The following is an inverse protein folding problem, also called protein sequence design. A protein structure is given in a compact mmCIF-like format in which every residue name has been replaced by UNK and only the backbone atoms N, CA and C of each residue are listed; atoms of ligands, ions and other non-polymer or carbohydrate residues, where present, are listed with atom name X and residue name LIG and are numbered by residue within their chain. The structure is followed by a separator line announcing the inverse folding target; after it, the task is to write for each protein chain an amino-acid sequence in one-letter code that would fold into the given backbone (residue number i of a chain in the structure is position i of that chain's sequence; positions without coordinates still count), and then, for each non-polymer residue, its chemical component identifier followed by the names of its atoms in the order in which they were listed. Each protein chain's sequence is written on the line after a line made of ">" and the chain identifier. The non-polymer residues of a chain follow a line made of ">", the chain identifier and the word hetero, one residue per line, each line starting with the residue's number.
data_IF_202639316650
#
_entry.id   IF_202639316650
#
_cell.length_a   1.000
_cell.length_b   1.000
_cell.length_c   1.000
_cell.angle_alpha   90.00
_cell.angle_beta   90.00
_cell.angle_gamma   90.00
#
_symmetry.space_group_name_H-M   'P 1'
#
loop_
_entity.id
_entity.type
_entity.pdbx_description
1 polymer ?
#
# COMPACT_ATOMS: atom_id res chain seq x y z
N UNK A 1 36.11 53.17 -2.54
CA UNK A 1 35.63 52.59 -1.52
C UNK A 1 35.82 53.32 -0.39
N UNK A 2 34.71 53.45 0.10
CA UNK A 2 35.43 54.03 1.92
C UNK A 2 35.77 53.55 2.94
N UNK A 3 36.23 52.28 2.57
CA UNK A 3 37.18 51.07 2.84
C UNK A 3 38.62 51.95 2.85
N UNK A 4 38.59 51.92 1.21
CA UNK A 4 39.89 52.49 0.60
C UNK A 4 40.47 53.55 1.17
N UNK A 5 39.17 54.48 1.50
CA UNK A 5 39.70 56.09 2.20
C UNK A 5 40.00 55.78 3.19
N UNK A 6 39.48 55.13 4.22
CA UNK A 6 39.99 54.96 6.27
C UNK A 6 41.27 54.27 5.87
N UNK A 7 41.65 53.53 5.00
CA UNK A 7 42.88 52.88 4.70
C UNK A 7 43.75 53.76 4.61
N UNK A 8 43.72 54.56 3.54
CA UNK A 8 44.31 55.96 3.25
C UNK A 8 44.23 56.67 4.28
N UNK A 9 43.14 57.07 5.05
CA UNK A 9 43.40 58.16 5.91
C UNK A 9 44.42 57.63 7.05
N UNK A 10 44.66 56.72 7.20
CA UNK A 10 45.56 56.12 8.11
C UNK A 10 46.89 56.66 7.91
N UNK A 11 48.21 56.58 7.04
CA UNK A 11 48.68 56.59 6.36
C UNK A 11 48.92 58.18 6.50
N UNK A 12 47.82 58.75 6.75
CA UNK A 12 48.40 60.33 6.71
C UNK A 12 48.83 60.78 8.30
N UNK A 13 48.98 59.91 9.21
CA UNK A 13 49.77 59.83 10.05
C UNK A 13 51.11 59.80 10.23
N UNK A 14 51.40 59.54 9.34
CA UNK A 14 53.25 58.92 9.17
C UNK A 14 53.78 59.62 8.39
N UNK A 15 54.69 60.44 9.00
CA UNK A 15 56.09 61.59 9.37
C UNK A 15 56.55 61.48 7.65
N UNK A 16 56.78 59.75 7.39
CA UNK A 16 57.65 59.67 6.04
C UNK A 16 56.58 60.04 4.73
N UNK A 17 55.31 60.54 4.84
CA UNK A 17 54.72 60.84 3.92
C UNK A 17 55.05 63.09 3.63
N UNK A 18 55.24 63.27 4.48
CA UNK A 18 56.01 64.45 4.27
C UNK A 18 57.47 65.26 4.80
N UNK A 19 57.87 64.50 3.66
CA UNK A 19 59.62 65.06 3.41
C UNK A 19 59.69 66.10 3.35
N UNK A 20 58.88 66.96 2.77
CA UNK A 20 59.16 68.53 2.80
C UNK A 20 59.41 69.14 4.03
N UNK A 21 58.26 68.69 4.57
CA UNK A 21 58.13 69.26 6.05
C UNK A 21 58.65 69.28 6.68
N UNK A 22 59.66 67.86 7.00
CA UNK A 22 60.85 67.75 8.15
C UNK A 22 61.78 68.49 7.31
N UNK A 23 61.98 68.00 6.11
CA UNK A 23 63.41 68.90 5.29
C UNK A 23 63.39 70.44 5.74
N UNK A 24 62.30 71.06 5.45
CA UNK A 24 62.19 72.42 5.44
C UNK A 24 62.10 73.11 7.13
N UNK A 25 61.92 72.27 7.90
CA UNK A 25 61.89 72.39 9.44
C UNK A 25 62.73 72.22 10.18
N UNK A 26 63.87 71.38 9.84
CA UNK A 26 65.33 70.88 10.08
C UNK A 26 66.12 72.11 10.09
N UNK A 27 65.99 73.15 8.67
CA UNK A 27 66.85 74.11 7.56
C UNK A 27 66.57 75.40 8.76
N UNK A 28 65.40 75.28 9.37
CA UNK A 28 65.21 76.30 10.27
C UNK A 28 65.44 75.89 11.93
N UNK A 29 66.11 74.75 11.94
CA UNK A 29 66.13 74.33 13.73
C UNK A 29 65.38 73.42 14.19
N UNK A 30 64.07 73.88 13.82
CA UNK A 30 62.56 73.05 14.28
C UNK A 30 63.01 71.68 13.91
N UNK A 31 62.50 70.75 15.04
CA UNK A 31 62.41 68.83 14.79
C UNK A 31 60.40 68.87 14.84
N UNK A 32 60.08 68.30 13.89
CA UNK A 32 58.86 67.95 14.15
C UNK A 32 59.03 65.89 14.67
N UNK A 33 58.36 66.00 15.88
CA UNK A 33 58.29 64.86 16.57
C UNK A 33 56.95 64.01 15.93
N UNK A 34 55.82 64.29 15.63
CA UNK A 34 54.38 63.94 15.65
C UNK A 34 53.67 64.52 14.65
N UNK A 35 52.99 63.89 13.63
CA UNK A 35 51.82 64.63 12.69
C UNK A 35 50.78 63.41 13.24
N UNK A 36 49.54 64.31 13.39
CA UNK A 36 48.29 63.43 13.87
C UNK A 36 47.51 63.90 12.77
N UNK A 37 46.79 63.38 12.14
CA UNK A 37 45.69 63.80 11.86
C UNK A 37 44.11 62.85 12.61
N UNK A 38 43.74 64.61 12.61
CA UNK A 38 42.61 64.49 14.16
C UNK A 38 41.39 64.27 13.24
N UNK A 39 41.44 63.66 12.52
CA UNK A 39 39.92 63.01 11.90
C UNK A 39 39.66 63.78 10.69
N UNK A 40 38.43 63.35 9.44
CA UNK A 40 37.59 63.93 8.75
C UNK A 40 36.86 64.26 9.53
N UNK A 41 36.33 65.91 9.25
CA UNK A 41 34.74 65.88 9.57
C UNK A 41 33.74 65.38 8.07
N UNK A 42 33.21 64.52 8.28
CA UNK A 42 32.57 63.87 7.40
C UNK A 42 31.73 64.88 7.23
N UNK A 43 31.04 64.83 6.06
CA UNK A 43 30.45 66.50 5.81
C UNK A 43 29.27 65.74 5.66
N UNK A 44 27.96 65.81 6.57
CA UNK A 44 26.33 65.51 7.02
C UNK A 44 25.90 64.26 5.79
N UNK A 45 26.62 64.96 4.23
CA UNK A 45 25.94 63.87 3.16
C UNK A 45 26.71 62.63 3.05
N UNK A 46 27.96 62.54 4.06
CA UNK A 46 28.58 61.29 4.09
C UNK A 46 28.53 60.10 5.11
N UNK A 47 27.57 61.40 6.11
CA UNK A 47 26.83 60.22 7.12
C UNK A 47 25.84 59.80 6.96
N UNK A 48 24.88 60.39 6.31
CA UNK A 48 23.50 59.95 5.78
C UNK A 48 23.98 58.55 4.69
N UNK A 49 24.78 58.39 3.82
CA UNK A 49 25.07 57.90 3.02
C UNK A 49 25.49 56.56 3.58
N UNK A 50 26.62 56.55 5.01
CA UNK A 50 26.71 55.56 5.86
C UNK A 50 25.63 54.74 6.52
N UNK A 51 24.67 55.95 7.14
CA UNK A 51 23.58 55.31 8.00
C UNK A 51 23.02 54.38 7.25
N UNK A 52 23.08 55.10 5.77
CA UNK A 52 21.35 54.19 4.97
C UNK A 52 22.06 53.04 4.38
N UNK A 53 23.66 52.81 3.92
CA UNK A 53 23.97 52.10 3.57
C UNK A 53 24.42 50.65 4.99
N UNK A 54 24.15 50.99 6.22
CA UNK A 54 23.82 50.25 7.28
C UNK A 54 22.63 50.01 7.00
N UNK A 55 21.76 50.70 7.21
CA UNK A 55 20.23 50.17 6.95
C UNK A 55 19.74 49.34 6.17
N UNK A 56 20.40 49.69 4.67
CA UNK A 56 20.11 48.78 3.80
C UNK A 56 20.86 47.82 4.27
N UNK A 57 21.81 47.10 4.44
CA UNK A 57 22.92 45.53 4.98
C UNK A 57 22.10 45.43 5.97
N UNK A 58 21.71 46.06 6.97
CA UNK A 58 21.03 45.21 8.27
C UNK A 58 19.39 44.23 7.57
N UNK A 59 18.83 45.24 6.56
CA UNK A 59 17.59 45.27 5.93
C UNK A 59 17.22 43.91 5.05
N UNK A 60 18.43 43.46 4.40
CA UNK A 60 19.06 42.45 3.69
C UNK A 60 19.17 41.67 3.99
N UNK A 61 19.91 41.61 5.29
CA UNK A 61 20.90 40.35 6.14
C UNK A 61 19.54 39.89 6.95
N UNK A 62 18.46 40.64 7.42
CA UNK A 62 16.86 39.91 7.92
C UNK A 62 16.40 39.89 6.93
N UNK A 63 15.76 40.03 5.81
CA UNK A 63 15.02 39.70 4.74
C UNK A 63 15.54 37.93 4.29
N UNK A 64 16.68 38.29 4.25
CA UNK A 64 17.64 36.72 3.54
C UNK A 64 17.54 35.61 5.11
N UNK A 65 17.56 36.29 6.30
CA UNK A 65 17.07 35.35 7.37
C UNK A 65 15.73 35.16 7.58
N UNK A 66 14.72 35.59 7.30
CA UNK A 66 13.33 35.78 6.96
C UNK A 66 13.04 34.89 6.00
N UNK A 67 13.59 34.74 4.88
CA UNK A 67 13.57 33.96 3.73
C UNK A 67 13.89 32.71 3.91
N UNK A 68 14.93 32.63 4.65
CA UNK A 68 15.53 31.34 5.19
C UNK A 68 14.69 30.31 6.34
N UNK A 69 14.48 31.16 7.36
CA UNK A 69 13.57 30.38 7.92
C UNK A 69 11.88 30.00 7.54
N UNK A 70 11.64 30.66 6.82
CA UNK A 70 10.22 30.36 6.28
C UNK A 70 10.22 29.34 5.12
N UNK A 71 11.82 29.00 4.53
CA UNK A 71 12.29 27.73 3.88
C UNK A 71 12.03 26.72 4.88
N UNK A 72 12.73 26.81 5.37
CA UNK A 72 13.17 25.89 6.71
C UNK A 72 11.97 25.32 7.13
N UNK A 73 10.93 26.15 7.67
CA UNK A 73 9.63 25.78 7.89
C UNK A 73 8.36 25.28 7.23
N UNK A 74 8.58 25.58 5.82
CA UNK A 74 7.90 24.91 4.49
C UNK A 74 8.54 23.50 4.21
N UNK A 75 10.00 23.11 4.61
CA UNK A 75 10.54 21.62 4.05
C UNK A 75 10.02 21.40 5.04
N UNK A 76 10.14 21.54 6.69
CA UNK A 76 9.67 20.78 7.74
C UNK A 76 7.94 20.36 7.64
N UNK A 77 6.81 21.16 7.15
CA UNK A 77 5.43 20.71 6.97
C UNK A 77 5.76 20.07 6.34
N UNK A 78 6.65 19.56 4.69
CA UNK A 78 6.39 18.97 3.64
C UNK A 78 6.70 17.40 4.18
N UNK A 79 7.99 17.71 4.82
CA UNK A 79 8.49 16.35 5.67
C UNK A 79 7.48 15.65 6.42
N UNK A 80 6.70 16.18 7.41
CA UNK A 80 5.97 16.16 8.53
C UNK A 80 4.56 15.32 7.38
N UNK A 81 3.58 16.24 6.48
CA UNK A 81 2.75 16.02 5.42
C UNK A 81 3.04 14.34 4.45
N UNK A 82 4.50 14.11 4.28
CA UNK A 82 5.00 12.94 3.54
C UNK A 82 4.91 11.84 4.63
N UNK A 83 5.58 12.01 5.85
CA UNK A 83 5.13 11.45 6.83
C UNK A 83 4.19 10.54 7.64
N UNK A 84 3.22 11.79 7.30
CA UNK A 84 1.83 11.25 7.94
C UNK A 84 1.30 11.01 6.56
N UNK A 85 1.43 11.13 5.15
CA UNK A 85 0.65 10.26 4.17
C UNK A 85 1.41 8.80 3.88
N UNK A 86 2.55 8.32 4.55
CA UNK A 86 3.33 7.28 4.01
C UNK A 86 2.45 6.65 5.12
N UNK A 87 2.39 7.05 6.17
CA UNK A 87 2.00 6.04 7.17
C UNK A 87 0.22 5.95 7.47
N UNK A 88 -0.28 7.04 6.74
CA UNK A 88 -2.03 6.53 6.09
C UNK A 88 -1.64 5.14 5.16
N UNK A 89 -1.18 5.08 4.17
CA UNK A 89 -0.52 4.41 2.86
C UNK A 89 -0.49 2.83 3.94
N UNK A 90 0.49 3.27 4.72
CA UNK A 90 0.89 1.82 5.41
C UNK A 90 -0.37 0.83 6.32
N UNK A 91 -0.66 1.99 6.83
CA UNK A 91 -2.00 1.27 7.62
C UNK A 91 -3.43 1.69 6.76
N UNK A 92 -3.65 1.88 5.47
CA UNK A 92 -4.90 1.11 4.51
C UNK A 92 -3.88 0.62 3.76
N UNK A 93 -2.73 -0.41 3.26
CA UNK A 93 -2.47 -1.22 2.77
C UNK A 93 -2.76 -3.03 3.86
N UNK A 94 -2.63 -2.10 5.04
CA UNK A 94 -2.46 -3.66 6.10
C UNK A 94 -3.94 -3.48 6.27
N UNK A 95 -4.67 -2.42 6.20
CA UNK A 95 -6.44 -2.71 5.93
C UNK A 95 -6.81 -3.44 5.18
N UNK A 96 -5.92 -3.36 3.86
CA UNK A 96 -6.76 -3.83 2.67
C UNK A 96 -6.00 -5.44 2.66
N UNK A 97 -5.21 -5.59 3.21
CA UNK A 97 -4.37 -7.22 3.05
C UNK A 97 -5.34 -8.28 4.26
N UNK A 98 -5.76 -6.99 5.27
CA UNK A 98 -6.29 -7.98 6.33
C UNK A 98 -7.99 -8.30 6.21
N UNK A 99 -8.51 -7.30 5.07
CA UNK A 99 -9.85 -7.74 4.61
C UNK A 99 -10.02 -9.17 3.88
N UNK A 100 -8.92 -8.97 2.51
CA UNK A 100 -8.16 -9.90 1.77
C UNK A 100 -8.39 -11.04 2.30
N UNK A 101 -7.54 -11.47 3.31
CA UNK A 101 -7.54 -12.48 4.40
C UNK A 101 -8.52 -12.93 5.05
N UNK A 102 -9.59 -11.52 5.51
CA UNK A 102 -11.10 -12.69 6.18
C UNK A 102 -11.52 -13.08 5.07
N UNK A 103 -11.71 -12.52 4.06
CA UNK A 103 -12.63 -13.12 2.59
C UNK A 103 -12.46 -14.23 1.92
N UNK A 104 -10.97 -13.97 2.06
CA UNK A 104 -10.22 -15.85 1.74
C UNK A 104 -10.38 -16.76 3.04
N UNK A 105 -10.15 -16.43 4.17
CA UNK A 105 -10.58 -17.45 5.31
C UNK A 105 -12.06 -18.02 5.36
N UNK A 106 -12.82 -17.14 4.95
CA UNK A 106 -14.04 -17.40 4.87
C UNK A 106 -14.43 -18.26 4.01
N UNK A 107 -14.21 -17.62 2.49
CA UNK A 107 -14.45 -18.66 1.52
C UNK A 107 -13.76 -19.92 1.28
N UNK A 108 -12.85 -19.94 2.25
CA UNK A 108 -11.77 -21.25 2.20
C UNK A 108 -12.83 -22.34 3.52
N UNK A 109 -13.16 -21.56 4.54
CA UNK A 109 -14.02 -22.28 5.10
C UNK A 109 -15.59 -22.79 5.15
N UNK A 110 -16.32 -22.06 4.09
CA UNK A 110 -17.57 -22.38 3.08
C UNK A 110 -17.60 -23.50 2.40
N UNK A 111 -15.83 -23.34 1.22
CA UNK A 111 -15.89 -24.73 0.46
C UNK A 111 -15.54 -25.88 1.51
N UNK A 112 -14.60 -26.15 2.62
CA UNK A 112 -14.72 -27.13 3.38
C UNK A 112 -15.96 -27.65 3.78
N UNK A 113 -16.86 -26.64 4.21
CA UNK A 113 -18.37 -27.31 4.72
C UNK A 113 -18.78 -27.86 3.92
N UNK A 114 -19.02 -27.07 2.83
CA UNK A 114 -19.19 -27.44 1.71
C UNK A 114 -18.82 -29.21 0.83
N UNK A 115 -17.90 -29.38 0.96
CA UNK A 115 -16.86 -30.68 0.81
C UNK A 115 -17.20 -31.76 1.77
N UNK A 116 -17.44 -31.25 3.08
CA UNK A 116 -17.59 -32.20 4.13
C UNK A 116 -18.88 -32.40 3.90
N UNK A 117 -20.02 -31.83 3.67
CA UNK A 117 -21.65 -31.70 3.76
C UNK A 117 -21.47 -32.69 2.41
N UNK A 118 -20.90 -32.79 1.09
CA UNK A 118 -21.08 -33.35 -0.03
C UNK A 118 -20.38 -34.36 0.17
N UNK A 119 -19.44 -34.87 0.61
CA UNK A 119 -18.81 -36.49 1.44
C UNK A 119 -19.98 -36.92 2.14
N UNK A 120 -20.37 -36.64 2.81
CA UNK A 120 -21.65 -36.97 3.95
C UNK A 120 -22.54 -37.51 3.26
N UNK A 121 -23.34 -36.81 2.29
CA UNK A 121 -24.47 -36.95 1.61
C UNK A 121 -24.05 -38.10 0.83
N UNK A 122 -22.98 -38.42 0.11
CA UNK A 122 -22.40 -39.11 -0.64
C UNK A 122 -22.17 -40.46 -0.01
N UNK A 123 -21.94 -40.50 0.95
CA UNK A 123 -21.46 -41.67 1.45
C UNK A 123 -23.16 -42.17 2.69
N UNK A 124 -23.69 -41.56 2.78
CA UNK A 124 -25.00 -41.82 3.23
C UNK A 124 -25.77 -42.78 1.76
N UNK A 125 -25.54 -42.04 0.75
CA UNK A 125 -25.97 -42.64 -0.14
C UNK A 125 -25.71 -44.00 -0.81
N UNK A 126 -24.48 -44.36 -0.41
CA UNK A 126 -23.94 -45.22 -1.06
C UNK A 126 -24.69 -46.33 -0.10
N UNK A 127 -24.54 -46.05 1.12
CA UNK A 127 -25.36 -46.46 2.42
C UNK A 127 -26.77 -47.18 2.21
N UNK A 128 -27.22 -46.00 1.58
CA UNK A 128 -28.76 -46.22 1.44
C UNK A 128 -28.93 -46.86 0.72
N UNK A 129 -28.32 -47.18 -0.68
CA UNK A 129 -27.77 -48.27 -1.89
C UNK A 129 -27.34 -49.45 -1.33
N UNK A 130 -26.94 -49.67 -0.48
CA UNK A 130 -26.12 -51.03 -0.31
C UNK A 130 -27.00 -52.02 0.50
N UNK A 131 -27.90 -50.87 1.47
CA UNK A 131 -29.39 -51.61 2.28
C UNK A 131 -29.93 -52.24 1.12
N UNK A 132 -30.66 -50.93 0.36
CA UNK A 132 -31.73 -51.61 -1.30
C UNK A 132 -31.21 -52.65 -1.42
N UNK A 133 -29.68 -53.09 -2.31
CA UNK A 133 -29.51 -54.11 -2.72
C UNK A 133 -29.48 -55.36 -1.86
N UNK A 134 -29.17 -54.90 -0.63
CA UNK A 134 -29.27 -56.51 0.38
C UNK A 134 -30.74 -56.79 0.01
N UNK A 135 -31.74 -55.74 0.16
CA UNK A 135 -33.08 -56.33 0.55
C UNK A 135 -33.46 -56.95 -0.57
N UNK A 136 -33.05 -56.24 -1.59
CA UNK A 136 -33.16 -57.56 -3.08
C UNK A 136 -32.71 -58.45 -3.18
N UNK A 137 -31.91 -58.59 -2.65
CA UNK A 137 -30.81 -60.28 -2.69
C UNK A 137 -31.37 -60.59 -1.78
N UNK A 138 -32.17 -60.13 -0.20
CA UNK A 138 -32.98 -61.07 0.29
C UNK A 138 -34.32 -61.88 -0.02
N UNK A 139 -34.88 -60.93 -0.68
CA UNK A 139 -36.17 -61.33 -1.36
C UNK A 139 -35.88 -62.21 -2.61
N UNK A 140 -35.28 -61.96 -3.39
CA UNK A 140 -34.96 -63.15 -4.40
C UNK A 140 -34.07 -64.40 -3.69
N UNK A 141 -33.43 -64.41 -2.86
CA UNK A 141 -33.30 -65.52 -2.38
C UNK A 141 -34.56 -66.08 -1.61
N UNK A 142 -35.23 -65.45 -1.17
CA UNK A 142 -36.15 -65.76 -0.25
C UNK A 142 -37.27 -66.42 -1.63
N UNK A 143 -37.60 -66.01 -2.67
CA UNK A 143 -38.46 -66.46 -3.52
C UNK A 143 -38.11 -67.67 -4.12
N UNK A 144 -36.43 -67.62 -4.80
CA UNK A 144 -35.89 -68.62 -5.40
C UNK A 144 -35.91 -69.97 -4.11
N UNK A 145 -35.68 -70.18 -3.18
CA UNK A 145 -36.20 -70.98 -1.75
C UNK A 145 -37.34 -71.20 -1.83
N UNK A 146 -38.62 -70.27 -2.04
CA UNK A 146 -40.02 -71.21 -1.63
C UNK A 146 -39.72 -71.41 -3.43
N UNK A 147 -39.61 -71.39 -4.79
CA UNK A 147 -39.48 -71.72 -6.06
C UNK A 147 -39.33 -73.31 -6.16
N UNK A 148 -37.69 -73.51 -5.54
CA UNK A 148 -36.92 -74.73 -5.33
C UNK A 148 -38.29 -75.58 -4.39
N UNK A 149 -38.68 -75.26 -3.24
CA UNK A 149 -39.83 -76.01 -2.39
C UNK A 149 -40.68 -76.59 -3.15
N UNK A 150 -40.99 -75.43 -3.64
CA UNK A 150 -42.56 -75.63 -5.11
C UNK A 150 -42.18 -76.63 -6.14
N UNK A 151 -40.88 -76.95 -6.36
CA UNK A 151 -40.69 -77.77 -7.25
C UNK A 151 -40.30 -79.16 -6.93
N UNK A 152 -39.63 -79.06 -5.60
CA UNK A 152 -39.50 -80.50 -4.64
C UNK A 152 -40.95 -81.25 -4.50
N UNK A 153 -41.86 -80.31 -4.23
CA UNK A 153 -44.05 -80.84 -4.32
C UNK A 153 -44.60 -81.06 -5.64
N UNK A 154 -43.69 -81.29 -6.50
CA UNK A 154 -43.62 -81.64 -7.95
C UNK A 154 -45.02 -81.01 -8.20
N UNK A 155 -44.67 -79.56 -7.44
CA UNK A 155 -45.79 -78.37 -8.40
C UNK A 155 -45.37 -77.99 -9.92
N UNK A 156 -46.06 -77.83 -10.70
CA UNK A 156 -45.48 -77.27 -12.52
C UNK A 156 -45.58 -75.91 -12.20
N UNK A 157 -44.39 -75.64 -11.46
CA UNK A 157 -43.60 -74.43 -12.01
C UNK A 157 -44.13 -73.16 -13.58
N UNK A 158 -44.26 -73.81 -14.49
CA UNK A 158 -44.42 -73.33 -15.93
C UNK A 158 -45.93 -72.91 -15.50
N UNK A 159 -47.01 -73.72 -15.20
CA UNK A 159 -48.05 -73.53 -15.01
C UNK A 159 -47.85 -72.13 -13.85
N UNK A 160 -47.80 -72.75 -12.79
CA UNK A 160 -47.59 -71.35 -11.95
C UNK A 160 -47.16 -70.01 -12.46
N UNK A 161 -46.15 -70.15 -12.65
CA UNK A 161 -45.23 -68.62 -13.26
C UNK A 161 -46.38 -68.18 -14.58
N UNK A 162 -46.45 -69.05 -15.67
CA UNK A 162 -47.58 -68.51 -16.25
C UNK A 162 -49.17 -68.09 -15.80
N UNK A 163 -49.63 -68.34 -14.48
CA UNK A 163 -50.87 -67.89 -13.99
C UNK A 163 -50.70 -66.91 -13.24
N UNK A 164 -49.69 -66.50 -12.67
CA UNK A 164 -49.08 -65.36 -11.66
C UNK A 164 -48.86 -64.16 -12.54
N UNK A 165 -48.53 -64.18 -13.65
CA UNK A 165 -48.07 -63.25 -14.84
C UNK A 165 -49.19 -63.02 -16.16
N UNK A 166 -50.51 -63.76 -15.95
CA UNK A 166 -51.51 -64.02 -16.70
C UNK A 166 -51.98 -62.45 -16.68
N UNK A 167 -51.80 -61.54 -15.50
CA UNK A 167 -52.66 -60.18 -15.79
C UNK A 167 -51.16 -59.25 -15.45
N UNK A 168 -50.53 -58.88 -16.97
CA UNK A 168 -49.38 -57.76 -16.79
C UNK A 168 -49.87 -56.30 -16.42
N UNK A 169 -49.69 -55.96 -14.92
CA UNK A 169 -50.40 -54.65 -14.62
C UNK A 169 -49.29 -53.16 -15.05
N UNK A 170 -48.35 -53.71 -16.11
CA UNK A 170 -47.15 -52.70 -16.59
C UNK A 170 -47.15 -53.31 -18.31
N UNK A 171 -47.52 -53.00 -19.28
CA UNK A 171 -46.72 -53.01 -20.97
C UNK A 171 -45.38 -52.17 -20.93
N UNK A 172 -44.43 -52.64 -20.73
CA UNK A 172 -43.05 -51.67 -21.01
C UNK A 172 -43.10 -52.00 -22.40
N UNK A 173 -43.78 -50.96 -22.95
CA UNK A 173 -43.19 -50.53 -24.25
C UNK A 173 -41.89 -49.73 -24.91
N UNK A 174 -40.73 -51.16 -25.20
CA UNK A 174 -39.87 -50.44 -25.65
C UNK A 174 -39.93 -49.75 -26.91
N UNK A 175 -40.27 -48.30 -27.34
CA UNK A 175 -40.07 -47.68 -28.70
C UNK A 175 -38.51 -47.64 -29.13
N UNK A 176 -38.10 -48.06 -29.77
CA UNK A 176 -36.65 -48.19 -30.22
C UNK A 176 -36.15 -46.81 -30.79
N UNK A 177 -36.56 -45.67 -30.59
CA UNK A 177 -36.29 -44.50 -31.07
C UNK A 177 -34.82 -44.04 -30.58
N UNK A 178 -34.23 -44.69 -32.08
CA UNK A 178 -32.51 -43.58 -31.50
C UNK A 178 -32.38 -42.42 -32.47
N UNK A 179 -33.28 -41.18 -31.20
CA UNK A 179 -32.29 -39.94 -31.76
C UNK A 179 -31.90 -39.19 -30.91
N UNK A 180 -30.58 -38.67 -30.68
CA UNK A 180 -30.13 -38.07 -29.62
C UNK A 180 -30.55 -36.99 -29.07
N UNK A 181 -30.86 -36.81 -28.01
CA UNK A 181 -31.69 -35.64 -26.97
C UNK A 181 -30.47 -34.53 -26.89
N UNK A 182 -30.19 -34.00 -27.48
CA UNK A 182 -29.72 -33.17 -26.84
C UNK A 182 -30.17 -31.94 -25.48
N UNK A 183 -29.60 -32.29 -24.23
CA UNK A 183 -29.88 -31.46 -23.01
C UNK A 183 -29.06 -30.57 -22.40
N UNK A 184 -29.71 -28.90 -23.25
CA UNK A 184 -29.17 -28.00 -22.74
C UNK A 184 -29.95 -27.83 -21.48
N UNK A 185 -28.96 -27.54 -20.15
CA UNK A 185 -28.43 -26.95 -19.44
C UNK A 185 -28.81 -24.94 -19.41
N UNK A 186 -29.76 -24.30 -19.23
CA UNK A 186 -28.87 -23.04 -19.04
C UNK A 186 -28.15 -22.86 -17.90
N UNK A 187 -27.22 -22.15 -17.32
CA UNK A 187 -26.44 -21.47 -16.18
C UNK A 187 -26.67 -20.50 -15.61
#
# INVERSE_FOLDING_TARGET
>A
SFEQFKEATGELNELMRYENLVGRADRIGYRINKVVYRGYVASEKLQLMHDDAIERRTSLKLEAETERQAQDLADLKLEREAERDAQRQAMARKQTEHEESLVRLKHEGKLERRGTQHRQLVEHQREDQSVAIEQIRAENEARLALLQQMQGLQVDLTRYLVAQYQHPDRLIRVDGGVGPQLHLHDN
#
